data_IF_127983768956
#
_entry.id   IF_127983768956
#
_cell.length_a   1.000
_cell.length_b   1.000
_cell.length_c   1.000
_cell.angle_alpha   90.00
_cell.angle_beta   90.00
_cell.angle_gamma   90.00
#
_symmetry.space_group_name_H-M   'P 1'
#
loop_
_entity.id
_entity.type
_entity.pdbx_description
1 polymer ?
#
# COMPACT_ATOMS: atom_id res chain seq x y z
N UNK A 1 27.58 -18.17 7.04
CA UNK A 1 26.05 -17.70 7.07
C UNK A 1 26.52 -16.48 5.88
N UNK A 2 26.13 -16.26 4.23
CA UNK A 2 26.36 -15.47 3.89
C UNK A 2 25.14 -14.46 4.39
N UNK A 3 25.25 -13.32 4.81
CA UNK A 3 24.75 -12.84 4.88
C UNK A 3 23.78 -11.63 3.86
N UNK A 4 22.79 -10.96 3.39
CA UNK A 4 22.31 -10.13 2.39
C UNK A 4 23.31 -8.90 1.66
N UNK A 5 24.05 -8.41 2.69
CA UNK A 5 25.05 -7.84 2.39
C UNK A 5 26.06 -8.12 1.06
N UNK A 6 26.44 -9.27 1.61
CA UNK A 6 27.68 -9.88 0.94
C UNK A 6 26.87 -10.28 -0.46
N UNK A 7 25.65 -11.30 -0.32
CA UNK A 7 25.32 -11.56 -1.54
C UNK A 7 25.15 -10.43 -2.54
N UNK A 8 24.53 -9.37 -2.22
CA UNK A 8 24.13 -7.92 -3.10
C UNK A 8 25.99 -7.59 -3.63
N UNK A 9 26.69 -7.64 -2.59
CA UNK A 9 27.99 -6.77 -2.85
C UNK A 9 28.68 -7.83 -4.45
N UNK A 10 28.34 -9.39 -4.04
CA UNK A 10 28.91 -10.61 -5.00
C UNK A 10 28.07 -10.39 -6.25
N UNK A 11 26.67 -9.83 -6.23
CA UNK A 11 26.00 -9.40 -7.27
C UNK A 11 26.30 -8.64 -8.03
N UNK A 12 26.45 -7.39 -7.35
CA UNK A 12 27.46 -6.02 -7.78
C UNK A 12 28.76 -6.27 -8.76
N UNK A 13 29.64 -6.96 -7.89
CA UNK A 13 30.50 -7.43 -8.68
C UNK A 13 30.96 -8.52 -9.36
N UNK A 14 29.72 -9.03 -9.90
CA UNK A 14 29.64 -10.25 -10.84
C UNK A 14 29.03 -9.35 -12.20
N UNK A 15 28.26 -8.55 -12.12
CA UNK A 15 26.82 -8.19 -12.60
C UNK A 15 27.09 -6.58 -12.98
N UNK A 16 27.96 -5.72 -12.54
CA UNK A 16 27.53 -4.29 -12.11
C UNK A 16 26.83 -3.61 -11.44
N UNK A 17 26.80 -2.30 -11.21
CA UNK A 17 25.74 -1.87 -10.57
C UNK A 17 24.44 -2.33 -10.63
N UNK A 18 23.43 -2.38 -9.32
CA UNK A 18 22.03 -2.96 -9.16
C UNK A 18 20.94 -1.50 -9.57
N UNK A 19 19.88 -1.73 -10.21
CA UNK A 19 18.90 -0.57 -9.81
C UNK A 19 18.07 -0.65 -8.72
N UNK A 20 17.73 0.35 -8.63
CA UNK A 20 16.73 0.16 -6.98
C UNK A 20 15.65 -0.30 -6.71
N UNK A 21 14.78 -0.74 -7.98
CA UNK A 21 13.99 -1.94 -7.95
C UNK A 21 14.85 -3.23 -7.23
N UNK A 22 15.44 -3.55 -8.33
CA UNK A 22 16.22 -4.69 -7.78
C UNK A 22 16.64 -4.96 -6.86
N UNK A 23 17.23 -3.86 -6.26
CA UNK A 23 17.75 -3.62 -4.59
C UNK A 23 16.52 -3.84 -3.70
N UNK A 24 15.11 -2.98 -3.76
CA UNK A 24 14.28 -2.86 -2.99
C UNK A 24 13.88 -4.24 -2.81
N UNK A 25 13.72 -5.11 -4.34
CA UNK A 25 12.86 -6.45 -4.49
C UNK A 25 13.75 -7.76 -3.28
N UNK A 26 15.15 -7.10 -3.65
CA UNK A 26 15.87 -8.37 -2.77
C UNK A 26 16.48 -8.29 -2.01
N UNK A 27 16.32 -6.77 -1.16
CA UNK A 27 15.81 -6.78 0.59
C UNK A 27 14.55 -6.46 0.95
N UNK A 28 13.65 -6.65 0.61
CA UNK A 28 12.28 -7.05 1.03
C UNK A 28 11.67 -8.47 0.61
N UNK A 29 12.13 -9.06 -0.55
CA UNK A 29 11.82 -10.78 -0.80
C UNK A 29 12.11 -11.51 -1.13
N UNK A 30 13.84 -11.33 -0.54
CA UNK A 30 14.64 -12.66 -1.14
C UNK A 30 14.51 -13.45 0.14
N UNK A 31 14.40 -14.97 -0.69
CA UNK A 31 13.60 -16.07 0.07
C UNK A 31 14.19 -16.19 1.44
N UNK A 32 15.02 -16.15 1.66
CA UNK A 32 15.64 -16.47 3.02
C UNK A 32 16.42 -15.50 3.54
N UNK A 33 16.42 -14.13 3.23
CA UNK A 33 17.72 -13.69 3.70
C UNK A 33 16.39 -12.33 3.73
N UNK A 34 15.54 -12.07 2.83
CA UNK A 34 14.06 -10.79 2.94
C UNK A 34 13.64 -10.56 4.11
N UNK A 35 13.73 -8.92 4.15
CA UNK A 35 12.55 -8.42 4.94
C UNK A 35 11.02 -9.38 5.67
N UNK A 36 10.29 -9.53 4.74
CA UNK A 36 9.34 -10.16 5.09
C UNK A 36 9.12 -11.26 4.94
N UNK A 37 10.01 -12.18 4.63
CA UNK A 37 10.35 -13.73 4.16
C UNK A 37 10.43 -14.04 6.04
N UNK A 38 11.65 -13.30 6.86
CA UNK A 38 12.41 -13.61 7.70
C UNK A 38 11.90 -13.15 9.43
N UNK A 39 10.93 -11.55 8.81
CA UNK A 39 10.91 -11.34 10.35
C UNK A 39 9.19 -11.20 10.18
N UNK A 40 8.89 -10.44 11.67
CA UNK A 40 7.31 -9.78 11.37
C UNK A 40 7.79 -8.51 11.99
N UNK A 41 7.75 -7.48 11.09
CA UNK A 41 7.67 -6.16 11.10
C UNK A 41 6.50 -5.38 11.50
N UNK A 42 5.26 -6.19 11.70
CA UNK A 42 3.95 -5.08 11.92
C UNK A 42 3.78 -5.28 13.56
N UNK A 43 2.89 -4.36 14.43
CA UNK A 43 2.66 -4.46 15.41
C UNK A 43 3.32 -3.37 16.32
N UNK A 44 3.13 -3.14 17.42
CA UNK A 44 3.70 -2.54 18.41
C UNK A 44 5.04 -2.55 18.90
N UNK A 45 5.63 -4.11 18.15
CA UNK A 45 7.02 -4.29 18.25
C UNK A 45 7.47 -4.43 17.15
N UNK A 46 7.26 -3.98 16.48
CA UNK A 46 8.02 -4.14 14.62
C UNK A 46 8.38 -2.71 14.42
N UNK A 47 8.81 -2.43 13.18
CA UNK A 47 9.22 -1.24 12.94
C UNK A 47 8.00 -0.35 12.40
N UNK A 48 7.12 -0.56 12.56
CA UNK A 48 5.97 0.14 11.95
C UNK A 48 4.72 0.14 12.62
N UNK A 49 3.71 0.99 12.64
CA UNK A 49 2.00 1.06 13.12
C UNK A 49 1.30 2.01 12.14
N UNK A 50 0.86 0.41 11.39
CA UNK A 50 0.06 1.14 10.43
C UNK A 50 -1.51 1.30 10.80
N UNK A 51 -1.86 2.31 10.14
CA UNK A 51 -3.29 2.27 10.16
C UNK A 51 -4.39 1.48 11.32
N UNK A 52 -4.49 0.71 10.72
CA UNK A 52 -5.44 -0.82 11.28
C UNK A 52 -4.77 -0.80 12.71
N UNK A 53 -3.65 -1.07 12.54
CA UNK A 53 -2.56 -1.22 14.10
C UNK A 53 -2.99 -0.09 15.39
N UNK A 54 -3.11 1.32 14.85
CA UNK A 54 -3.56 2.14 15.54
C UNK A 54 -4.80 2.25 16.19
N UNK A 55 -5.73 2.23 15.38
CA UNK A 55 -7.45 2.12 15.76
C UNK A 55 -8.23 1.02 14.90
N UNK A 56 -9.14 0.12 15.95
CA UNK A 56 -10.59 -0.42 15.00
C UNK A 56 -11.58 0.47 14.07
N UNK A 57 -11.58 1.78 14.69
CA UNK A 57 -11.88 2.63 14.17
C UNK A 57 -11.76 3.06 12.26
N UNK A 58 -10.26 2.55 11.95
CA UNK A 58 -9.92 2.86 10.70
C UNK A 58 -10.64 1.30 9.76
N UNK A 59 -10.73 0.42 10.45
CA UNK A 59 -11.24 -0.59 9.64
C UNK A 59 -12.87 -0.88 9.89
N UNK A 60 -13.27 -0.26 11.13
CA UNK A 60 -14.55 -0.26 10.87
C UNK A 60 -15.26 0.52 9.76
N UNK A 61 -14.67 1.58 9.25
CA UNK A 61 -15.38 2.88 8.61
C UNK A 61 -15.11 1.85 7.21
N UNK A 62 -13.51 1.47 6.93
CA UNK A 62 -13.35 0.90 5.39
C UNK A 62 -14.62 0.08 5.52
N UNK A 63 -14.75 -0.93 6.26
CA UNK A 63 -15.39 -1.90 5.94
C UNK A 63 -17.18 -1.46 5.90
N UNK A 64 -17.71 -0.70 6.40
CA UNK A 64 -18.68 -0.23 6.29
C UNK A 64 -19.55 1.10 4.87
N UNK A 65 -17.87 1.38 4.15
CA UNK A 65 -17.60 2.17 3.25
C UNK A 65 -17.92 1.09 2.21
N UNK A 66 -17.12 -0.16 1.71
CA UNK A 66 -17.50 -0.95 1.19
C UNK A 66 -18.94 -2.14 0.87
N UNK A 67 -19.09 -1.71 2.12
CA UNK A 67 -20.42 -2.95 2.35
C UNK A 67 -21.72 -1.53 1.76
N UNK A 68 -21.58 0.02 2.23
CA UNK A 68 -22.57 0.42 1.61
C UNK A 68 -22.58 0.05 0.26
N UNK A 69 -21.05 0.52 -0.42
CA UNK A 69 -20.62 0.49 -1.95
C UNK A 69 -21.52 -0.70 -2.46
N UNK A 70 -21.19 -1.86 -1.86
CA UNK A 70 -22.46 -3.59 -2.24
C UNK A 70 -23.47 -3.65 -2.29
N UNK A 71 -24.08 -2.79 -1.52
CA UNK A 71 -25.87 -2.25 -1.24
C UNK A 71 -26.14 -1.62 -2.16
N UNK A 72 -25.35 -0.50 -3.28
CA UNK A 72 -25.75 0.85 -4.07
C UNK A 72 -25.73 -0.33 -4.92
N UNK A 73 -24.69 -1.09 -4.90
CA UNK A 73 -24.78 -2.15 -6.33
C UNK A 73 -25.63 -3.23 -6.20
N UNK A 74 -26.41 -2.97 -5.68
CA UNK A 74 -27.51 -4.51 -5.94
C UNK A 74 -27.55 -5.60 -5.07
N UNK A 75 -26.29 -5.78 -3.98
CA UNK A 75 -26.32 -6.87 -3.37
C UNK A 75 -25.64 -8.26 -4.09
N UNK A 76 -24.75 -7.61 -4.82
CA UNK A 76 -24.76 -9.22 -5.27
C UNK A 76 -24.26 -10.37 -4.63
N UNK A 77 -25.36 -11.68 -4.76
CA UNK A 77 -25.02 -12.46 -4.14
C UNK A 77 -23.67 -13.68 -3.61
N UNK A 78 -22.99 -13.38 -4.62
CA UNK A 78 -21.53 -13.85 -4.55
C UNK A 78 -20.68 -12.36 -4.98
N UNK A 79 -19.61 -12.59 -3.79
CA UNK A 79 -18.38 -11.47 -4.78
C UNK A 79 -17.06 -11.61 -3.64
N UNK A 80 -16.22 -11.36 -4.04
CA UNK A 80 -14.42 -11.34 -3.32
C UNK A 80 -14.46 -9.87 -2.07
N UNK A 81 -14.41 -10.41 -1.26
CA UNK A 81 -13.56 -9.38 -0.19
C UNK A 81 -12.44 -9.57 -0.02
N UNK A 82 -11.54 -8.47 -0.71
CA UNK A 82 -10.13 -9.21 -0.93
C UNK A 82 -9.21 -7.79 -0.14
N UNK A 83 -8.05 -8.29 0.40
CA UNK A 83 -7.46 -7.35 0.68
C UNK A 83 -5.60 -7.83 0.38
N UNK A 84 -4.88 -6.61 -0.06
CA UNK A 84 -3.83 -7.07 -0.96
C UNK A 84 -2.44 -6.16 0.10
N UNK A 85 -2.03 -7.59 0.60
CA UNK A 85 -0.76 -7.13 1.53
C UNK A 85 -1.35 -6.85 3.27
N UNK A 86 -1.79 -7.93 3.52
CA UNK A 86 -3.10 -7.47 4.75
C UNK A 86 -2.71 -7.67 6.31
N UNK A 87 -0.73 -7.78 5.93
CA UNK A 87 0.01 -7.99 7.10
C UNK A 87 -0.41 -8.53 8.13
N UNK A 88 -1.34 -8.43 9.08
CA UNK A 88 -1.42 -9.23 10.31
C UNK A 88 -3.15 -9.80 10.08
N UNK A 89 -3.82 -9.27 8.78
CA UNK A 89 -4.79 -9.43 8.89
C UNK A 89 -5.74 -8.74 9.71
N UNK A 90 -5.60 -7.22 10.53
CA UNK A 90 -6.15 -6.87 11.71
C UNK A 90 -7.23 -6.15 10.55
N UNK A 91 -7.20 -5.40 9.73
CA UNK A 91 -7.81 -4.23 8.79
C UNK A 91 -8.88 -5.51 8.26
N UNK A 92 -8.67 -6.69 7.80
CA UNK A 92 -9.94 -7.66 7.08
C UNK A 92 -10.61 -7.61 8.65
N UNK A 93 -10.33 -8.12 9.50
CA UNK A 93 -10.56 -8.75 10.93
C UNK A 93 -11.65 -7.70 11.46
N UNK A 94 -11.03 -6.69 11.18
CA UNK A 94 -12.20 -5.31 11.43
C UNK A 94 -13.01 -5.03 10.54
N UNK A 95 -12.88 -5.13 9.13
CA UNK A 95 -13.80 -4.44 8.66
C UNK A 95 -14.98 -6.16 8.38
N UNK A 96 -14.67 -7.52 8.97
CA UNK A 96 -15.61 -8.51 8.93
C UNK A 96 -16.38 -8.40 10.53
N UNK A 97 -15.56 -8.00 11.19
CA UNK A 97 -16.66 -7.62 12.55
C UNK A 97 -17.62 -6.34 12.64
N UNK A 98 -16.89 -5.04 11.52
CA UNK A 98 -18.00 -4.09 11.47
C UNK A 98 -19.45 -4.60 10.58
N UNK A 99 -18.57 -5.25 9.63
CA UNK A 99 -19.98 -5.69 8.55
C UNK A 99 -20.88 -6.50 9.05
N UNK A 100 -20.64 -7.89 10.23
CA UNK A 100 -21.18 -8.64 10.46
C UNK A 100 -23.16 -8.31 10.69
N UNK A 101 -23.04 -7.09 10.94
CA UNK A 101 -24.52 -6.83 11.24
C UNK A 101 -25.25 -6.33 9.83
N UNK A 102 -24.84 -5.99 8.22
CA UNK A 102 -25.02 -5.95 7.23
C UNK A 102 -25.58 -7.11 6.43
N UNK A 103 -26.76 -6.71 6.43
CA UNK A 103 -27.80 -8.60 6.06
C UNK A 103 -27.09 -8.92 4.61
N UNK A 104 -26.47 -10.24 4.78
CA UNK A 104 -25.97 -11.02 3.40
C UNK A 104 -24.90 -10.33 3.25
N UNK A 105 -24.33 -9.30 3.39
CA UNK A 105 -22.86 -9.25 3.32
C UNK A 105 -21.78 -9.95 3.49
N UNK A 106 -21.48 -10.14 4.44
CA UNK A 106 -20.80 -11.61 4.83
C UNK A 106 -20.78 -12.58 4.64
N UNK A 107 -22.46 -13.20 4.73
CA UNK A 107 -22.59 -14.42 3.94
C UNK A 107 -22.46 -14.34 2.19
N UNK A 108 -22.52 -13.46 1.69
CA UNK A 108 -22.02 -13.51 0.48
C UNK A 108 -20.64 -13.21 -0.21
N UNK A 109 -19.73 -12.73 0.64
CA UNK A 109 -18.79 -12.57 0.69
C UNK A 109 -17.33 -14.01 0.38
N UNK A 110 -16.42 -14.50 -0.24
CA UNK A 110 -15.40 -14.64 -0.76
C UNK A 110 -14.16 -14.05 0.19
N UNK A 111 -13.55 -14.11 1.42
CA UNK A 111 -12.68 -13.62 1.62
C UNK A 111 -11.44 -13.87 0.73
N UNK A 112 -10.77 -13.27 0.58
CA UNK A 112 -8.90 -13.13 -0.18
C UNK A 112 -8.03 -12.60 0.02
N UNK A 113 -7.11 -12.69 0.18
CA UNK A 113 -5.93 -12.05 0.72
C UNK A 113 -4.66 -12.75 0.03
N UNK A 114 -4.46 -11.20 -0.99
CA UNK A 114 -3.12 -11.28 -1.45
C UNK A 114 -1.54 -11.04 -0.82
N UNK A 115 -1.15 -12.33 -0.62
CA UNK A 115 -0.32 -12.41 0.06
C UNK A 115 1.36 -12.97 -0.21
N UNK A 116 2.50 -12.76 -0.43
CA UNK A 116 3.40 -13.42 -0.68
C UNK A 116 3.96 -14.30 0.29
N UNK A 117 4.21 -13.47 1.70
CA UNK A 117 4.57 -13.94 2.77
C UNK A 117 4.27 -15.33 3.49
N UNK A 118 4.36 -16.69 3.05
CA UNK A 118 4.20 -17.67 3.99
C UNK A 118 3.88 -17.85 5.54
N UNK A 119 5.06 -16.60 6.12
CA UNK A 119 4.93 -16.84 7.67
C UNK A 119 3.49 -15.49 8.02
N UNK A 120 3.56 -14.16 6.97
CA UNK A 120 2.62 -13.59 7.27
C UNK A 120 1.09 -14.63 6.84
N UNK A 121 0.92 -15.45 5.94
CA UNK A 121 -0.26 -15.99 6.13
C UNK A 121 -0.77 -17.03 7.05
N UNK A 122 -0.03 -17.41 7.81
CA UNK A 122 0.18 -18.33 9.32
C UNK A 122 -0.25 -16.83 9.98
N UNK A 123 -0.06 -16.10 10.35
CA UNK A 123 -0.29 -14.80 11.11
C UNK A 123 -1.91 -14.89 11.03
N UNK A 124 -2.07 -14.22 9.67
CA UNK A 124 -3.10 -13.74 9.35
C UNK A 124 -4.26 -15.16 9.37
N UNK A 125 -4.04 -16.45 9.37
CA UNK A 125 -5.23 -17.64 9.17
C UNK A 125 -4.88 -17.52 10.91
N UNK A 126 -4.52 -17.45 11.76
CA UNK A 126 -4.77 -17.40 12.98
C UNK A 126 -5.89 -16.33 13.89
N UNK A 127 -5.09 -14.84 12.94
CA UNK A 127 -5.94 -13.57 13.46
C UNK A 127 -7.82 -14.02 12.88
N UNK A 128 -7.72 -14.74 11.45
CA UNK A 128 -8.89 -14.81 11.15
C UNK A 128 -9.82 -16.55 10.75
N UNK A 129 -9.25 -16.87 12.34
CA UNK A 129 -9.25 -18.29 12.48
C UNK A 129 -10.82 -18.58 12.41
N UNK A 130 -12.45 -17.91 12.84
CA UNK A 130 -13.86 -17.65 12.52
C UNK A 130 -14.07 -18.01 10.97
N UNK A 131 -12.85 -17.39 10.29
CA UNK A 131 -13.76 -17.07 9.02
C UNK A 131 -12.61 -18.38 8.07
N UNK A 132 -13.61 -18.36 6.62
CA UNK A 132 -12.73 -19.61 5.57
C UNK A 132 -12.48 -18.33 4.69
N UNK A 133 -10.77 -18.34 4.60
CA UNK A 133 -10.31 -17.42 4.04
C UNK A 133 -8.80 -18.35 2.72
N UNK A 134 -8.72 -17.56 1.64
CA UNK A 134 -8.52 -17.98 0.39
C UNK A 134 -6.87 -17.18 0.06
N UNK A 135 -5.43 -17.63 0.07
CA UNK A 135 -4.67 -16.60 -0.16
C UNK A 135 -4.01 -16.79 -1.57
N UNK A 136 -4.21 -15.78 -2.26
CA UNK A 136 -2.98 -15.89 -3.73
C UNK A 136 -1.80 -15.22 -3.65
N UNK A 137 -0.69 -15.69 -4.41
CA UNK A 137 0.55 -14.79 -4.43
C UNK A 137 0.13 -13.40 -5.02
N UNK A 138 -0.63 -13.24 -5.91
CA UNK A 138 -1.17 -12.34 -6.97
C UNK A 138 -2.12 -11.78 -7.31
N UNK A 139 -3.00 -10.54 -7.73
CA UNK A 139 -4.04 -10.59 -8.31
C UNK A 139 -4.66 -10.82 -9.02
N UNK A 140 -3.93 -11.11 -10.30
CA UNK A 140 -4.68 -12.30 -11.38
C UNK A 140 -4.76 -13.10 -10.67
N UNK A 141 -4.54 -14.15 -9.93
CA UNK A 141 -4.89 -15.28 -9.36
C UNK A 141 -6.75 -15.25 -8.55
N UNK A 142 -6.97 -14.14 -8.40
CA UNK A 142 -8.42 -13.66 -7.75
C UNK A 142 -9.70 -14.32 -8.30
N UNK A 143 -10.62 -14.26 -7.73
CA UNK A 143 -11.46 -15.01 -8.72
C UNK A 143 -12.50 -14.24 -9.39
N UNK A 144 -12.82 -14.47 -10.81
CA UNK A 144 -13.63 -13.21 -11.97
C UNK A 144 -15.17 -13.31 -11.16
N UNK A 145 -15.50 -12.18 -10.33
CA UNK A 145 -16.57 -12.34 -9.76
C UNK A 145 -16.24 -10.62 -9.06
N UNK A 146 -17.90 -10.26 -8.81
CA UNK A 146 -17.60 -8.48 -8.53
C UNK A 146 -16.54 -8.42 -7.34
N UNK A 147 -16.17 -7.13 -7.48
CA UNK A 147 -14.52 -7.01 -6.12
C UNK A 147 -14.69 -5.90 -5.49
N UNK A 148 -15.10 -6.36 -3.97
CA UNK A 148 -14.63 -5.04 -3.44
C UNK A 148 -13.57 -5.24 -2.06
N UNK A 149 -12.39 -4.44 -2.16
CA UNK A 149 -11.05 -4.41 -2.46
C UNK A 149 -10.64 -3.59 -1.39
N UNK A 150 -9.48 -3.48 -0.46
CA UNK A 150 -9.08 -2.56 0.00
C UNK A 150 -7.11 -2.91 -0.22
N UNK A 151 -6.50 -1.86 -0.51
CA UNK A 151 -5.20 -2.14 -0.48
C UNK A 151 -4.22 -0.30 0.56
N UNK A 152 -4.41 -1.30 1.82
CA UNK A 152 -3.67 -0.08 2.50
C UNK A 152 -2.15 -0.19 3.13
N UNK A 153 -1.30 0.54 2.44
CA UNK A 153 0.32 0.75 2.55
C UNK A 153 0.77 -0.75 1.89
N UNK A 154 0.00 -0.75 0.45
CA UNK A 154 0.63 -1.56 0.07
C UNK A 154 1.79 -1.34 -1.32
N UNK A 155 1.63 -0.20 -1.73
CA UNK A 155 1.66 0.60 -2.96
C UNK A 155 3.55 0.95 -2.96
N UNK A 156 3.32 1.43 -1.31
CA UNK A 156 4.79 2.18 -1.22
C UNK A 156 5.71 0.77 -0.73
N UNK A 157 5.79 0.12 -0.67
CA UNK A 157 6.52 -1.16 -0.73
C UNK A 157 6.58 -2.15 -1.83
N UNK A 158 6.22 -1.33 -2.52
CA UNK A 158 6.29 -1.99 -4.37
C UNK A 158 7.94 -1.30 -4.71
N UNK A 159 8.38 -1.92 -5.38
CA UNK A 159 9.80 -1.86 -5.82
C UNK A 159 10.03 -0.60 -7.11
N UNK A 160 10.60 0.23 -6.64
CA UNK A 160 10.58 1.79 -8.21
C UNK A 160 11.71 1.51 -8.62
N UNK A 161 12.36 2.14 -9.55
CA UNK A 161 13.08 2.75 -10.16
C UNK A 161 13.77 3.92 -9.70
N UNK A 162 14.48 4.81 -9.86
CA UNK A 162 14.71 6.01 -9.55
C UNK A 162 15.47 6.92 -10.92
N UNK A 163 14.94 7.92 -10.95
CA UNK A 163 15.70 8.88 -12.44
C UNK A 163 16.05 10.57 -12.22
N UNK A 164 17.21 10.77 -12.59
CA UNK A 164 17.62 11.92 -12.43
C UNK A 164 17.59 12.76 -13.39
N UNK A 165 16.87 13.66 -13.62
CA UNK A 165 16.96 14.71 -14.57
C UNK A 165 18.19 15.12 -14.94
N UNK A 166 18.48 14.63 -16.82
CA UNK A 166 19.57 15.61 -17.11
C UNK A 166 19.32 15.66 -18.60
N UNK A 167 19.83 17.26 -18.52
CA UNK A 167 19.05 17.86 -20.35
C UNK A 167 18.14 17.17 -20.46
N UNK A 168 18.06 16.51 -21.90
CA UNK A 168 16.99 16.23 -22.54
C UNK A 168 16.62 14.65 -22.06
N UNK A 169 16.71 14.12 -20.92
CA UNK A 169 16.89 12.74 -20.88
C UNK A 169 17.29 12.38 -19.24
N UNK A 170 17.20 11.39 -19.26
CA UNK A 170 17.05 10.85 -17.81
C UNK A 170 18.20 9.78 -17.55
N UNK A 171 18.75 9.74 -16.28
CA UNK A 171 20.09 9.14 -15.49
C UNK A 171 19.88 8.56 -14.25
N UNK A 172 19.60 6.77 -14.30
CA UNK A 172 19.21 5.89 -13.54
C UNK A 172 20.13 6.06 -12.57
N UNK A 173 19.16 6.70 -10.97
CA UNK A 173 20.22 6.03 -9.97
C UNK A 173 20.24 4.36 -9.78
N UNK A 174 21.73 4.08 -9.09
CA UNK A 174 21.75 2.41 -8.89
C UNK A 174 22.49 2.59 -7.54
N UNK A 175 22.84 1.19 -7.21
CA UNK A 175 23.83 1.10 -5.94
C UNK A 175 24.64 0.13 -6.69
N UNK A 176 25.67 0.78 -6.20
CA UNK A 176 27.18 0.13 -6.55
C UNK A 176 28.35 -0.05 -5.53
N UNK A 177 29.36 -0.59 -6.04
CA UNK A 177 30.33 -0.43 -4.63
C UNK A 177 31.55 1.13 -4.71
N UNK A 178 31.60 1.51 -3.85
CA UNK A 178 32.50 2.39 -3.64
C UNK A 178 34.00 2.02 -2.13
N UNK A 179 34.83 2.08 -2.97
CA UNK A 179 35.66 1.48 -1.50
C UNK A 179 34.99 0.35 -0.93
N UNK A 180 34.36 -1.13 -1.30
CA UNK A 180 34.06 -2.00 -0.86
C UNK A 180 32.57 -2.13 0.06
N UNK A 181 32.07 -0.28 -0.18
CA UNK A 181 30.82 -0.09 0.46
C UNK A 181 29.72 0.04 -0.28
N UNK A 182 28.16 -0.05 -0.44
CA UNK A 182 27.30 -0.01 -1.06
C UNK A 182 26.96 1.81 -1.01
N UNK A 183 26.74 2.05 -2.59
CA UNK A 183 26.44 3.51 -2.37
C UNK A 183 26.14 3.89 -4.03
N UNK A 184 25.14 5.36 -3.78
CA UNK A 184 23.95 5.73 -4.62
C UNK A 184 25.25 6.34 -5.80
N UNK A 185 24.94 5.55 -7.06
CA UNK A 185 25.51 5.89 -8.04
C UNK A 185 24.40 6.08 -9.20
N UNK A 186 25.31 7.09 -10.22
CA UNK A 186 24.00 7.31 -11.76
C UNK A 186 24.50 6.43 -13.22
N UNK A 187 23.57 6.15 -13.67
CA UNK A 187 24.09 5.57 -15.01
C UNK A 187 24.06 6.21 -16.00
N UNK A 188 24.43 5.90 -17.08
CA UNK A 188 24.59 6.81 -18.63
C UNK A 188 23.13 7.67 -18.49
N UNK A 189 23.48 8.82 -19.07
CA UNK A 189 22.09 9.75 -19.69
C UNK A 189 21.71 8.85 -20.93
N UNK A 190 19.95 8.44 -20.47
CA UNK A 190 19.64 7.78 -21.67
C UNK A 190 18.17 8.61 -21.85
N UNK A 191 16.97 8.70 -23.04
CA UNK A 191 15.96 8.50 -23.13
C UNK A 191 15.11 7.84 -22.48
N UNK A 192 14.45 7.85 -21.66
CA UNK A 192 12.97 7.08 -21.42
C UNK A 192 11.76 7.42 -21.54
N UNK A 193 11.41 7.21 -22.32
CA UNK A 193 9.85 7.07 -23.33
C UNK A 193 8.78 7.13 -22.88
N UNK A 194 9.00 6.54 -21.74
CA UNK A 194 7.63 6.24 -20.88
C UNK A 194 7.52 7.63 -19.72
N UNK A 195 8.93 8.71 -19.50
CA UNK A 195 8.73 9.37 -18.84
C UNK A 195 8.82 10.91 -19.63
N UNK A 196 8.77 10.54 -20.82
CA UNK A 196 8.47 11.99 -21.46
C UNK A 196 7.71 12.70 -21.32
N UNK A 197 6.59 13.01 -20.62
CA UNK A 197 5.52 13.57 -20.18
C UNK A 197 6.09 14.42 -18.73
N UNK A 198 7.06 13.78 -17.92
CA UNK A 198 8.05 14.44 -16.68
C UNK A 198 9.00 15.04 -17.36
N UNK A 199 9.48 15.39 -18.60
CA UNK A 199 10.53 16.37 -18.97
C UNK A 199 9.41 18.03 -18.95
N UNK A 200 8.57 17.95 -18.91
CA UNK A 200 7.92 19.66 -18.88
C UNK A 200 7.95 20.09 -17.48
N UNK A 201 7.67 19.07 -16.22
CA UNK A 201 7.16 19.29 -15.23
C UNK A 201 8.42 19.13 -14.24
N UNK A 202 9.56 18.73 -15.06
CA UNK A 202 10.73 18.73 -14.41
C UNK A 202 12.18 19.35 -14.65
N UNK A 203 13.32 19.83 -13.68
CA UNK A 203 14.29 20.46 -14.12
C UNK A 203 15.37 19.99 -13.83
N UNK A 204 16.63 20.36 -14.38
CA UNK A 204 18.23 19.42 -14.21
C UNK A 204 18.25 18.95 -12.80
N UNK A 205 18.73 17.75 -12.40
CA UNK A 205 18.52 17.58 -11.19
C UNK A 205 17.29 17.17 -9.94
N UNK A 206 16.27 17.03 -10.87
CA UNK A 206 15.30 16.44 -10.18
C UNK A 206 14.95 14.91 -10.26
N UNK A 207 14.75 14.35 -9.07
CA UNK A 207 14.50 12.81 -9.44
C UNK A 207 12.69 12.49 -8.95
N UNK A 208 12.53 11.65 -9.59
CA UNK A 208 11.30 11.13 -9.99
C UNK A 208 11.25 9.35 -10.10
N UNK A 209 10.64 9.14 -9.23
CA UNK A 209 10.38 7.22 -8.87
C UNK A 209 9.45 7.03 -9.80
N UNK A 210 9.52 5.87 -10.53
CA UNK A 210 8.92 4.80 -11.08
C UNK A 210 8.35 3.71 -11.02
N UNK A 211 7.45 3.22 -10.51
CA UNK A 211 6.74 1.74 -9.81
C UNK A 211 6.28 1.08 -11.33
N UNK A 212 7.03 0.13 -11.88
CA UNK A 212 6.68 -0.58 -13.33
C UNK A 212 5.41 -1.87 -12.83
N UNK A 213 5.45 -2.10 -11.20
CA UNK A 213 4.86 -3.15 -10.55
C UNK A 213 2.87 -2.34 -10.43
N UNK A 214 2.71 -1.34 -10.36
CA UNK A 214 1.70 -0.55 -10.42
C UNK A 214 1.26 -0.92 -11.61
N UNK A 215 1.52 -0.64 -12.82
CA UNK A 215 0.56 -0.95 -14.25
C UNK A 215 -0.31 -2.22 -14.47
N UNK A 216 0.70 -3.46 -14.32
CA UNK A 216 -0.49 -5.11 -14.05
C UNK A 216 -0.97 -5.14 -12.83
N UNK A 217 -0.74 -4.46 -11.82
CA UNK A 217 -1.92 -4.56 -10.42
C UNK A 217 -3.10 -3.88 -10.40
N UNK A 218 -2.92 -2.60 -11.16
CA UNK A 218 -3.99 -1.77 -11.22
C UNK A 218 -5.05 -1.93 -12.42
N UNK A 219 -4.37 -2.72 -13.57
CA UNK A 219 -4.73 -3.22 -14.93
C UNK A 219 -5.86 -4.09 -14.71
N UNK A 220 -5.24 -5.33 -13.93
CA UNK A 220 -6.34 -6.33 -13.18
C UNK A 220 -7.45 -6.04 -12.10
N UNK A 221 -7.10 -5.05 -11.41
CA UNK A 221 -7.92 -4.68 -10.88
C UNK A 221 -8.96 -4.15 -11.80
N UNK A 222 -8.75 -3.19 -12.25
CA UNK A 222 -9.52 -2.27 -13.24
C UNK A 222 -10.34 -3.18 -14.39
N UNK A 223 -9.86 -4.22 -14.91
CA UNK A 223 -10.78 -5.05 -15.63
C UNK A 223 -11.55 -6.09 -14.88
N UNK A 224 -11.50 -6.61 -13.85
CA UNK A 224 -12.15 -7.01 -13.02
C UNK A 224 -13.31 -6.16 -12.01
N UNK A 225 -13.22 -4.78 -11.45
CA UNK A 225 -14.23 -3.81 -11.42
C UNK A 225 -15.16 -3.74 -12.69
N UNK A 226 -14.30 -3.34 -13.38
CA UNK A 226 -15.03 -2.87 -14.80
C UNK A 226 -15.93 -4.01 -15.17
N UNK A 227 -15.96 -5.15 -15.43
CA UNK A 227 -16.38 -6.25 -16.22
C UNK A 227 -17.29 -7.00 -14.95
N UNK A 228 -17.30 -7.03 -13.50
CA UNK A 228 -18.17 -7.53 -12.58
C UNK A 228 -18.58 -7.34 -12.08
N UNK A 229 -18.13 -5.86 -11.59
CA UNK A 229 -19.10 -4.40 -10.79
C UNK A 229 -18.13 -4.90 -9.05
N UNK A 230 -17.88 -3.83 -8.47
CA UNK A 230 -17.35 -3.76 -7.09
C UNK A 230 -16.85 -2.52 -7.20
N UNK A 231 -15.42 -2.28 -6.46
CA UNK A 231 -14.91 -0.91 -5.83
C UNK A 231 -13.65 -1.47 -5.17
N UNK A 232 -12.47 -0.87 -5.51
CA UNK A 232 -11.16 -0.95 -4.55
C UNK A 232 -11.11 0.73 -3.93
N UNK A 233 -10.58 0.35 -2.76
CA UNK A 233 -9.97 1.62 -2.12
C UNK A 233 -8.56 1.34 -1.74
N UNK A 234 -7.71 2.69 -2.32
CA UNK A 234 -5.98 2.46 -2.43
C UNK A 234 -5.78 3.27 -1.39
N UNK A 235 -5.23 3.10 0.16
CA UNK A 235 -4.72 4.34 0.68
C UNK A 235 -3.28 3.59 1.16
N UNK A 236 -2.58 4.92 1.01
CA UNK A 236 -1.02 5.17 1.31
C UNK A 236 -0.96 6.67 1.21
N UNK A 237 0.48 6.55 1.49
CA UNK A 237 1.05 7.74 1.77
C UNK A 237 1.99 8.57 0.14
N UNK A 238 1.56 9.80 -0.01
CA UNK A 238 2.09 9.91 -1.45
C UNK A 238 1.35 11.22 -1.89
N UNK A 239 1.28 11.51 -2.76
CA UNK A 239 0.66 12.45 -3.55
C UNK A 239 0.09 12.75 -5.14
N UNK A 240 -0.09 13.26 -5.75
CA UNK A 240 -1.00 12.94 -6.83
C UNK A 240 0.45 12.90 -7.96
N UNK A 241 1.22 13.68 -8.08
CA UNK A 241 2.66 13.35 -8.58
C UNK A 241 3.85 13.50 -7.56
N UNK A 242 4.22 12.65 -7.55
CA UNK A 242 5.71 12.25 -6.70
C UNK A 242 6.82 13.39 -7.51
N UNK A 243 7.66 13.82 -6.75
CA UNK A 243 8.77 14.58 -6.77
C UNK A 243 10.22 14.26 -6.04
N UNK A 244 11.41 14.01 -6.28
CA UNK A 244 12.11 14.08 -5.32
C UNK A 244 12.68 12.29 -4.59
N UNK A 245 13.38 12.33 -4.17
CA UNK A 245 13.95 11.16 -3.33
C UNK A 245 13.32 10.40 -1.94
N UNK A 246 12.54 9.95 -2.46
CA UNK A 246 11.33 9.19 -1.33
C UNK A 246 11.45 8.09 -0.92
N UNK A 247 12.65 7.41 -1.15
CA UNK A 247 13.17 6.06 -1.05
C UNK A 247 13.63 6.57 0.71
N UNK A 248 13.31 5.53 1.61
CA UNK A 248 13.44 5.75 3.30
C UNK A 248 13.42 4.12 3.66
N UNK A 249 14.34 3.66 4.92
CA UNK A 249 14.17 2.81 5.44
C UNK A 249 13.65 2.93 6.83
N UNK A 250 13.39 2.26 7.60
CA UNK A 250 12.68 2.21 9.10
C UNK A 250 13.34 1.13 9.78
N UNK A 251 13.51 1.59 10.64
CA UNK A 251 14.22 0.39 11.96
C UNK A 251 13.71 0.59 13.33
N UNK A 252 13.01 0.04 14.18
CA UNK A 252 12.26 0.47 15.15
C UNK A 252 11.69 1.63 15.32
N UNK A 253 11.11 2.35 14.65
CA UNK A 253 10.65 3.58 14.48
C UNK A 253 11.22 4.97 13.46
N UNK A 254 12.57 4.69 13.95
CA UNK A 254 14.09 5.48 13.01
C UNK A 254 13.88 5.34 11.57
N UNK A 255 13.97 7.10 11.48
CA UNK A 255 14.71 6.39 9.74
C UNK A 255 16.33 6.23 9.73
N UNK A 256 16.62 5.59 9.18
CA UNK A 256 18.09 4.80 9.00
C UNK A 256 18.56 5.40 7.40
N UNK A 257 19.92 4.70 7.20
CA UNK A 257 20.28 4.65 5.84
C UNK A 257 19.40 3.69 5.05
N UNK A 258 19.10 3.52 3.85
CA UNK A 258 18.34 2.38 3.24
C UNK A 258 19.67 1.56 3.04
N UNK A 259 20.81 1.73 2.44
CA UNK A 259 21.85 1.07 2.34
C UNK A 259 23.35 0.46 3.44
N UNK A 260 22.58 0.87 4.54
CA UNK A 260 23.65 0.67 6.26
C UNK A 260 23.09 -1.29 6.33
N UNK A 261 22.10 -1.74 6.33
CA UNK A 261 21.89 -2.93 6.41
C UNK A 261 20.68 -3.07 5.70
N UNK A 262 21.29 -4.19 4.43
CA UNK A 262 20.26 -4.72 3.40
C UNK A 262 19.22 -5.97 4.70
N UNK A 263 18.27 -6.22 3.59
CA UNK A 263 17.31 -7.32 4.57
C UNK A 263 17.12 -7.14 5.86
N UNK A 264 17.52 -5.88 6.67
CA UNK A 264 17.02 -5.69 8.58
C UNK A 264 15.72 -4.58 8.42
N UNK A 265 15.89 -3.72 7.56
CA UNK A 265 14.74 -2.71 7.50
C UNK A 265 14.07 -3.01 6.53
N UNK A 266 12.68 -2.16 6.42
CA UNK A 266 11.50 -1.81 5.52
C UNK A 266 11.77 -0.91 4.62
N UNK A 267 11.94 -0.92 3.31
CA UNK A 267 11.85 -0.07 2.49
C UNK A 267 10.83 0.74 1.76
N UNK A 268 10.42 2.16 1.95
CA UNK A 268 9.51 2.20 1.26
C UNK A 268 9.49 3.49 0.32
N UNK A 269 8.24 3.94 -0.36
CA UNK A 269 8.59 5.34 -1.13
C UNK A 269 7.38 5.56 -0.97
N UNK A 270 6.83 6.83 -1.54
CA UNK A 270 5.86 7.92 -1.88
C UNK A 270 5.35 7.46 -2.92
N UNK A 271 4.25 7.10 -2.75
CA UNK A 271 3.12 6.58 -3.82
C UNK A 271 2.43 7.61 -5.00
N UNK A 272 3.14 7.78 -6.26
CA UNK A 272 2.64 8.62 -7.24
C UNK A 272 0.91 8.00 -7.45
N UNK A 273 0.14 8.85 -7.13
CA UNK A 273 -0.99 8.49 -7.55
C UNK A 273 -1.60 8.80 -8.74
N UNK A 274 -0.48 9.52 -9.60
CA UNK A 274 -0.90 10.04 -11.27
C UNK A 274 -1.08 8.35 -12.12
N UNK A 275 0.47 7.74 -11.53
CA UNK A 275 1.15 6.32 -12.02
C UNK A 275 -0.60 5.40 -11.71
N UNK A 276 -0.82 5.16 -10.48
CA UNK A 276 -2.05 4.60 -10.11
C UNK A 276 -3.44 5.01 -11.01
N UNK A 277 -3.54 6.25 -11.36
CA UNK A 277 -5.17 6.86 -12.53
C UNK A 277 -4.51 6.56 -13.51
N UNK A 278 -3.27 6.46 -14.08
CA UNK A 278 -2.97 6.23 -15.46
C UNK A 278 -3.06 4.77 -16.02
N UNK A 279 -3.02 3.70 -14.83
CA UNK A 279 -3.41 2.98 -14.78
C UNK A 279 -4.71 2.15 -14.54
N UNK A 280 -5.82 3.01 -13.81
CA UNK A 280 -7.06 2.56 -13.58
C UNK A 280 -8.03 2.13 -14.89
N UNK A 281 -7.91 2.22 -16.29
CA UNK A 281 -8.19 2.14 -17.02
C UNK A 281 -8.75 0.69 -17.45
N UNK A 282 -9.83 -0.13 -17.60
CA UNK A 282 -11.29 0.63 -18.19
C UNK A 282 -12.09 1.18 -17.23
N UNK A 283 -11.87 0.65 -15.91
CA UNK A 283 -12.66 1.49 -15.12
C UNK A 283 -12.25 2.52 -14.57
N UNK A 284 -13.46 3.68 -13.91
CA UNK A 284 -12.86 5.14 -13.26
C UNK A 284 -11.88 4.91 -12.16
N UNK A 285 -11.53 6.02 -11.62
CA UNK A 285 -10.83 6.29 -10.45
C UNK A 285 -11.55 7.75 -10.01
N UNK A 286 -11.66 7.95 -8.45
CA UNK A 286 -11.78 9.16 -7.83
C UNK A 286 -10.48 10.22 -7.87
N UNK A 287 -11.09 11.40 -7.64
CA UNK A 287 -9.72 12.19 -7.20
C UNK A 287 -8.86 11.80 -6.16
N UNK A 288 -7.82 11.91 -5.84
CA UNK A 288 -7.47 11.51 -4.41
C UNK A 288 -7.21 11.99 -3.71
N UNK A 289 -8.21 11.68 -2.40
CA UNK A 289 -8.08 12.46 -1.18
C UNK A 289 -8.01 12.53 -0.11
N UNK A 290 -7.44 13.44 1.17
CA UNK A 290 -6.77 13.45 2.36
C UNK A 290 -7.41 12.16 2.98
N UNK A 291 -6.67 11.20 3.85
CA UNK A 291 -7.22 10.23 4.72
C UNK A 291 -8.22 10.84 5.61
N UNK A 292 -7.66 12.05 6.32
CA UNK A 292 -8.12 12.32 7.61
C UNK A 292 -9.75 13.14 6.94
N UNK A 293 -9.96 13.23 5.70
CA UNK A 293 -11.05 14.43 5.37
C UNK A 293 -11.87 12.81 4.69
N UNK A 294 -11.11 11.83 3.98
CA UNK A 294 -12.24 10.46 4.28
C UNK A 294 -12.85 10.16 4.86
N UNK A 295 -12.09 9.82 6.07
CA UNK A 295 -12.22 9.37 7.29
C UNK A 295 -13.58 10.29 7.67
N UNK A 296 -13.15 11.70 7.88
CA UNK A 296 -14.13 12.32 8.75
C UNK A 296 -15.98 12.56 7.88
N UNK A 297 -15.91 12.32 6.56
CA UNK A 297 -17.07 12.22 6.08
C UNK A 297 -17.59 10.38 5.82
N UNK A 298 -16.69 9.66 6.46
CA UNK A 298 -17.36 8.46 6.77
C UNK A 298 -17.93 8.18 8.53
N UNK A 299 -17.62 9.61 8.97
CA UNK A 299 -17.91 9.54 10.66
C UNK A 299 -17.16 9.14 11.75
N UNK A 300 -15.88 9.23 11.27
CA UNK A 300 -14.76 8.91 12.43
C UNK A 300 -14.78 9.62 13.34
N UNK A 301 -14.90 10.62 13.80
CA UNK A 301 -15.17 11.80 14.94
C UNK A 301 -16.70 11.22 15.43
N UNK A 302 -17.62 10.92 14.94
CA UNK A 302 -18.67 10.92 15.51
C UNK A 302 -18.72 9.06 16.46
N UNK A 303 -18.29 8.23 15.67
CA UNK A 303 -17.64 6.62 15.92
C UNK A 303 -16.84 7.05 17.32
N UNK A 304 -15.94 7.57 16.92
CA UNK A 304 -14.76 8.01 18.04
C UNK A 304 -15.64 8.44 19.61
N UNK A 305 -16.50 9.50 19.60
CA UNK A 305 -17.02 10.36 20.35
C UNK A 305 -18.44 9.16 21.18
N UNK A 306 -18.92 7.87 20.41
CA UNK A 306 -19.19 7.07 21.08
C UNK A 306 -18.53 5.76 21.72
N UNK A 307 -17.56 5.23 21.25
CA UNK A 307 -16.60 4.59 21.87
C UNK A 307 -16.07 5.56 23.25
N UNK A 308 -15.91 7.08 23.35
CA UNK A 308 -15.53 7.05 24.58
C UNK A 308 -16.20 7.16 25.38
N UNK A 309 -17.31 7.10 25.12
CA UNK A 309 -18.03 7.13 26.39
C UNK A 309 -18.44 6.11 27.45
N UNK A 310 -17.54 5.68 27.56
CA UNK A 310 -17.22 3.98 28.21
C UNK A 310 -15.55 3.94 28.14
N UNK A 311 -14.87 4.96 28.11
CA UNK A 311 -13.52 5.30 28.32
C UNK A 311 -12.76 6.40 29.51
N UNK A 312 -12.29 6.03 30.17
CA UNK A 312 -11.35 6.99 31.23
C UNK A 312 -10.01 6.72 30.69
N UNK A 313 -9.33 7.84 31.59
CA UNK A 313 -8.04 7.85 31.99
C UNK A 313 -7.39 7.12 30.48
N UNK A 314 -6.06 6.53 31.49
CA UNK A 314 -5.08 6.16 29.77
C UNK A 314 -5.72 5.64 28.67
N UNK A 315 -7.24 5.11 28.58
CA UNK A 315 -7.25 4.50 27.44
C UNK A 315 -7.75 5.37 26.58
N UNK A 316 -8.46 6.46 27.73
CA UNK A 316 -9.65 7.61 26.73
C UNK A 316 -8.24 8.30 25.97
N UNK A 317 -7.30 8.73 26.77
CA UNK A 317 -6.42 9.54 26.04
C UNK A 317 -5.34 8.78 24.80
N UNK A 318 -5.53 7.56 25.31
CA UNK A 318 -4.81 6.42 24.08
C UNK A 318 -5.98 6.79 22.81
N UNK A 319 -7.24 6.31 22.92
CA UNK A 319 -8.29 6.91 21.84
C UNK A 319 -8.34 8.79 21.12
N UNK A 320 -8.08 9.59 21.87
CA UNK A 320 -7.94 10.47 21.37
C UNK A 320 -6.64 10.12 20.70
N UNK A 321 -5.61 10.32 21.15
CA UNK A 321 -4.27 10.36 20.44
C UNK A 321 -4.53 9.22 19.00
N UNK A 322 -5.32 8.64 18.78
CA UNK A 322 -5.24 7.40 17.78
C UNK A 322 -6.28 7.81 16.65
N UNK A 323 -7.20 8.52 17.76
CA UNK A 323 -8.11 9.50 16.30
C UNK A 323 -7.61 10.84 16.01
N UNK A 324 -7.13 11.16 16.63
CA UNK A 324 -5.77 12.11 15.82
C UNK A 324 -4.91 11.98 15.08
N UNK A 325 -4.25 11.07 15.49
CA UNK A 325 -3.16 10.54 14.45
C UNK A 325 -3.51 9.67 13.28
N UNK A 326 -5.04 9.29 12.92
CA UNK A 326 -5.47 9.15 11.75
C UNK A 326 -5.76 10.05 10.68
N UNK A 327 -6.64 11.28 11.80
CA UNK A 327 -7.62 12.47 10.82
C UNK A 327 -6.30 13.79 11.17
N UNK A 328 -5.87 14.14 11.67
CA UNK A 328 -4.71 15.49 11.81
C UNK A 328 -3.95 15.30 10.69
N UNK A 329 -3.97 17.15 9.91
CA UNK A 329 -3.48 16.86 8.79
C UNK A 329 -1.65 17.02 8.75
N UNK A 330 -1.44 17.62 10.15
CA UNK A 330 0.52 17.62 10.22
C UNK A 330 1.17 15.79 11.07
N UNK A 331 -0.36 14.79 10.81
CA UNK A 331 0.42 13.66 11.09
C UNK A 331 -0.35 13.05 9.62
N UNK A 332 -1.03 11.59 9.76
CA UNK A 332 -1.36 10.77 8.64
C UNK A 332 -2.92 11.22 8.00
N UNK A 333 -3.43 12.27 8.45
CA UNK A 333 -4.98 12.64 8.04
C UNK A 333 -4.59 13.32 6.67
N UNK A 334 -3.43 14.13 6.58
CA UNK A 334 -3.05 14.76 5.06
C UNK A 334 -1.65 13.76 4.38
N UNK A 335 -1.17 13.24 5.03
CA UNK A 335 0.47 12.71 4.46
C UNK A 335 -0.40 11.37 3.55
N UNK A 336 -1.27 10.91 4.10
CA UNK A 336 -2.11 9.29 3.15
C UNK A 336 -2.99 9.96 2.53
N UNK A 337 -3.23 9.68 1.34
CA UNK A 337 -4.24 9.65 0.33
C UNK A 337 -5.15 8.48 0.39
N UNK A 338 -6.52 8.52 -0.39
CA UNK A 338 -7.50 7.89 -0.61
C UNK A 338 -7.40 8.04 -1.95
N UNK A 339 -7.57 7.00 -3.19
CA UNK A 339 -8.26 6.57 -4.36
C UNK A 339 -9.08 5.92 -4.29
N UNK A 340 -10.40 5.79 -4.77
CA UNK A 340 -11.45 4.91 -5.16
C UNK A 340 -11.36 4.26 -6.68
N UNK A 341 -11.37 3.10 -6.95
CA UNK A 341 -11.69 2.97 -8.54
C UNK A 341 -13.16 2.11 -7.92
N UNK A 342 -13.45 2.33 -9.40
CA UNK A 342 -15.12 1.68 -9.44
C UNK A 342 -15.65 1.84 -10.79
N UNK A 343 -16.70 0.89 -11.51
CA UNK A 343 -17.12 0.73 -12.81
C UNK A 343 -17.68 2.12 -13.04
N UNK A 344 -17.48 2.14 -14.44
CA UNK A 344 -17.80 3.47 -15.18
C UNK A 344 -19.27 3.70 -15.32
N UNK A 345 -20.36 2.62 -14.82
CA UNK A 345 -22.03 2.75 -14.63
C UNK A 345 -21.96 3.19 -13.41
N UNK A 346 -21.37 3.12 -12.78
CA UNK A 346 -21.19 3.18 -11.02
C UNK A 346 -21.18 4.54 -10.50
N UNK A 347 -21.77 5.00 -9.16
CA UNK A 347 -21.26 5.99 -8.06
C UNK A 347 -19.53 5.90 -7.72
N UNK A 348 -18.93 6.57 -6.95
CA UNK A 348 -17.69 6.35 -6.31
C UNK A 348 -18.21 6.05 -5.01
N UNK A 349 -17.64 5.35 -4.55
CA UNK A 349 -17.49 4.60 -2.75
C UNK A 349 -17.56 6.03 -2.62
N UNK A 350 -18.28 5.62 -1.28
CA UNK A 350 -18.84 6.86 -0.17
C UNK A 350 -17.54 7.45 0.48
N UNK A 351 -17.97 8.73 0.77
CA UNK A 351 -16.70 9.53 0.86
C UNK A 351 -15.90 10.07 0.08
N UNK A 352 -16.01 9.75 -0.98
CA UNK A 352 -15.00 10.49 -2.47
C UNK A 352 -15.70 10.35 -3.52
N UNK A 353 -14.93 11.44 -4.05
CA UNK A 353 -15.54 12.45 -5.15
C UNK A 353 -14.94 12.18 -6.41
N UNK A 354 -15.61 12.21 -7.41
CA UNK A 354 -15.20 11.68 -8.98
C UNK A 354 -13.54 12.28 -9.34
#
# INVERSE_FOLDING_TARGET
>A
MIDLLDHIKAQISANGPMRIDEYMATCLLHPTLGYYTTRDPLGAQGDFVTAPEISQMFGELIGLCLAQTWLAQSSPKNFTLAELGPGRGTLMADILRATRNVPGFVDAAEIVLVEASPKLRDVQAATLADHKVTWFDTVDAMPDQPLYLVANEFFDALPVRQFIRSGQGWRERQVGLTDGALGFGLGPMSPQPALAYRLEDTSEGDLIEDCAQIAPVMQALSARIETHGGAALIIDYGDWRSLGDTLQALRAHEQTDPLAAPGTCDLTVHVDFEQLAAAATPAQHTRITPQGIFLERLGITQRAQVLAKTMTGPTLETHIAAHRRLTHPSEMGNLFKVMGLYPTTQTPPPGLEP
#
